data_IF_097489559343
#
_entry.id   IF_097489559343
#
_cell.length_a   1.000
_cell.length_b   1.000
_cell.length_c   1.000
_cell.angle_alpha   90.00
_cell.angle_beta   90.00
_cell.angle_gamma   90.00
#
_symmetry.space_group_name_H-M   'P 1'
#
loop_
_entity.id
_entity.type
_entity.pdbx_description
1 polymer ?
#
# COMPACT_ATOMS: atom_id res chain seq x y z
N UNK A 1 28.03 -14.79 -33.14
CA UNK A 1 27.46 -13.78 -31.82
C UNK A 1 26.05 -12.54 -31.63
N UNK A 2 26.04 -12.51 -32.87
CA UNK A 2 25.03 -11.29 -33.56
C UNK A 2 23.28 -11.97 -33.10
N UNK A 3 22.72 -13.34 -33.27
CA UNK A 3 21.69 -13.90 -33.54
C UNK A 3 21.16 -14.51 -32.14
N UNK A 4 21.88 -14.72 -31.54
CA UNK A 4 21.55 -15.23 -30.15
C UNK A 4 20.58 -14.06 -28.71
N UNK A 5 21.56 -12.59 -29.73
CA UNK A 5 21.22 -11.78 -28.70
C UNK A 5 19.65 -11.34 -28.85
N UNK A 6 18.87 -11.79 -30.14
CA UNK A 6 18.02 -10.70 -30.66
C UNK A 6 16.67 -11.78 -30.33
N UNK A 7 17.29 -13.64 -30.38
CA UNK A 7 16.45 -14.01 -30.00
C UNK A 7 15.90 -14.55 -28.74
N UNK A 8 16.69 -14.12 -27.53
CA UNK A 8 17.08 -13.80 -25.75
C UNK A 8 16.17 -12.71 -25.42
N UNK A 9 16.38 -11.57 -26.62
CA UNK A 9 15.10 -10.42 -26.05
C UNK A 9 14.03 -10.82 -26.53
N UNK A 10 13.76 -11.34 -27.68
CA UNK A 10 12.17 -12.04 -27.87
C UNK A 10 11.65 -12.68 -26.81
N UNK A 11 12.29 -13.68 -26.37
CA UNK A 11 11.66 -14.57 -25.70
C UNK A 11 11.07 -14.01 -24.32
N UNK A 12 12.18 -13.10 -24.02
CA UNK A 12 12.22 -12.11 -22.47
C UNK A 12 10.82 -11.40 -22.43
N UNK A 13 10.79 -10.95 -23.98
CA UNK A 13 9.51 -9.77 -24.10
C UNK A 13 8.29 -10.38 -24.22
N UNK A 14 8.35 -11.77 -24.70
CA UNK A 14 7.00 -12.85 -25.20
C UNK A 14 6.44 -13.03 -23.46
N UNK A 15 7.48 -13.80 -22.69
CA UNK A 15 7.55 -14.12 -21.39
C UNK A 15 6.74 -13.27 -20.22
N UNK A 16 7.24 -11.84 -20.29
CA UNK A 16 7.16 -10.50 -19.44
C UNK A 16 5.67 -10.26 -20.30
N UNK A 17 5.11 -10.32 -21.23
CA UNK A 17 3.90 -9.74 -22.04
C UNK A 17 2.44 -11.04 -21.67
N UNK A 18 2.78 -11.99 -21.45
CA UNK A 18 2.20 -13.13 -20.54
C UNK A 18 2.26 -13.49 -19.70
N UNK A 19 3.26 -12.82 -18.51
CA UNK A 19 3.24 -12.56 -17.21
C UNK A 19 2.56 -11.46 -16.95
N UNK A 20 2.28 -10.07 -17.53
CA UNK A 20 1.14 -9.24 -17.36
C UNK A 20 0.26 -9.28 -17.81
N UNK A 21 -0.16 -10.28 -18.77
CA UNK A 21 -1.44 -10.82 -18.96
C UNK A 21 -2.50 -11.53 -18.06
N UNK A 22 -1.43 -11.99 -17.43
CA UNK A 22 -2.14 -13.41 -16.37
C UNK A 22 -2.05 -12.22 -15.11
N UNK A 23 -1.67 -11.36 -14.72
CA UNK A 23 -1.43 -10.16 -13.56
C UNK A 23 -3.05 -9.82 -13.86
N UNK A 24 -3.15 -8.76 -15.38
CA UNK A 24 -4.41 -8.48 -14.95
C UNK A 24 -5.91 -8.84 -14.76
N UNK A 25 -5.77 -10.33 -15.49
CA UNK A 25 -6.77 -11.14 -15.80
C UNK A 25 -6.86 -11.73 -13.88
N UNK A 26 -5.99 -11.56 -13.26
CA UNK A 26 -6.76 -12.23 -11.83
C UNK A 26 -6.55 -10.84 -11.46
N UNK A 27 -6.50 -9.54 -11.33
CA UNK A 27 -7.37 -8.07 -11.03
C UNK A 27 -8.56 -8.33 -11.39
N UNK A 28 -8.80 -8.65 -12.64
CA UNK A 28 -10.22 -8.42 -13.45
C UNK A 28 -11.14 -9.25 -12.56
N UNK A 29 -10.38 -11.06 -12.30
CA UNK A 29 -11.60 -11.45 -11.64
C UNK A 29 -11.74 -11.48 -10.14
N UNK A 30 -10.82 -10.55 -9.29
CA UNK A 30 -10.51 -10.27 -7.62
C UNK A 30 -11.96 -9.12 -7.93
N UNK A 31 -11.74 -8.54 -8.63
CA UNK A 31 -13.00 -7.00 -8.70
C UNK A 31 -14.07 -7.85 -9.17
N UNK A 32 -14.02 -8.65 -10.21
CA UNK A 32 -15.54 -9.78 -10.24
C UNK A 32 -16.07 -10.14 -9.21
N UNK A 33 -15.59 -11.00 -8.92
CA UNK A 33 -15.67 -11.93 -7.71
C UNK A 33 -15.84 -11.19 -5.76
N UNK A 34 -15.88 -9.97 -6.35
CA UNK A 34 -16.12 -8.71 -5.39
C UNK A 34 -14.99 -9.15 -3.80
N UNK A 35 -13.60 -9.78 -4.55
CA UNK A 35 -12.39 -9.72 -3.47
C UNK A 35 -11.62 -8.65 -3.26
N UNK A 36 -11.80 -7.81 -3.92
CA UNK A 36 -11.38 -6.23 -4.09
C UNK A 36 -12.49 -5.45 -4.58
N UNK A 37 -12.49 -4.23 -4.12
CA UNK A 37 -13.48 -3.39 -4.30
C UNK A 37 -12.62 -2.43 -4.96
N UNK A 38 -13.80 -2.25 -6.21
CA UNK A 38 -13.39 -1.20 -7.17
C UNK A 38 -14.26 0.21 -6.79
N UNK A 39 -13.63 1.15 -6.44
CA UNK A 39 -14.30 2.68 -6.36
C UNK A 39 -14.04 3.12 -6.76
N UNK A 40 -15.78 3.57 -7.62
CA UNK A 40 -15.78 4.75 -8.70
C UNK A 40 -14.80 5.91 -8.53
N UNK A 41 -13.90 6.39 -9.16
CA UNK A 41 -13.23 7.66 -9.34
C UNK A 41 -13.83 9.01 -9.07
N UNK A 42 -15.44 9.06 -9.72
CA UNK A 42 -16.24 9.74 -9.59
C UNK A 42 -16.75 10.08 -7.86
N UNK A 43 -16.13 9.10 -7.16
CA UNK A 43 -16.89 8.50 -5.62
C UNK A 43 -15.90 9.63 -5.04
N UNK A 44 -15.01 9.93 -5.27
CA UNK A 44 -13.90 10.40 -4.48
C UNK A 44 -13.88 12.03 -4.54
N UNK A 45 -13.80 12.55 -3.32
CA UNK A 45 -13.83 13.92 -3.55
C UNK A 45 -12.57 14.48 -2.69
N UNK A 46 -12.32 16.31 -3.18
CA UNK A 46 -11.62 16.58 -2.63
C UNK A 46 -10.10 15.91 -2.61
N UNK A 47 -9.80 15.79 -3.93
CA UNK A 47 -8.78 14.82 -4.24
C UNK A 47 -7.83 16.37 -4.44
N UNK A 48 -6.54 16.02 -3.59
CA UNK A 48 -5.28 16.72 -3.82
C UNK A 48 -4.18 15.95 -4.32
N UNK A 49 -3.43 16.09 -5.30
CA UNK A 49 -2.77 15.37 -6.02
C UNK A 49 -1.23 15.70 -5.30
N UNK A 50 -0.40 14.34 -5.27
CA UNK A 50 1.30 14.33 -5.26
C UNK A 50 1.78 15.02 -4.14
N UNK A 51 0.62 14.85 -3.00
CA UNK A 51 0.81 14.83 -1.64
C UNK A 51 2.13 14.76 -0.83
N UNK A 52 2.78 13.36 -0.80
CA UNK A 52 4.09 12.30 -1.27
C UNK A 52 4.40 11.88 -2.24
N UNK A 53 5.54 11.57 -2.41
CA UNK A 53 6.76 10.67 -3.56
C UNK A 53 7.33 10.02 -2.97
N UNK A 54 7.52 8.29 -2.94
CA UNK A 54 8.34 7.85 -2.65
C UNK A 54 9.05 6.34 -3.19
N UNK A 55 10.00 5.82 -2.94
CA UNK A 55 10.41 4.31 -3.70
C UNK A 55 8.96 3.62 -4.13
N UNK A 56 7.83 3.79 -3.46
CA UNK A 56 6.65 2.34 -3.61
C UNK A 56 5.63 3.66 -4.30
N UNK A 57 5.74 4.70 -4.92
CA UNK A 57 4.73 5.43 -5.41
C UNK A 57 4.62 6.56 -5.04
N UNK A 58 3.58 7.24 -5.60
CA UNK A 58 2.97 8.44 -5.79
C UNK A 58 1.44 8.68 -4.67
N UNK A 59 1.32 9.29 -3.76
CA UNK A 59 0.72 9.16 -3.04
C UNK A 59 -0.48 10.67 -3.60
N UNK A 60 -1.99 10.78 -2.84
CA UNK A 60 -2.63 11.60 -3.55
C UNK A 60 -3.39 11.39 -2.20
N UNK A 61 -4.34 12.83 -2.01
CA UNK A 61 -5.74 12.62 -0.79
C UNK A 61 -6.86 12.33 -1.33
N UNK A 62 -7.70 11.77 -0.45
CA UNK A 62 -9.11 12.61 -0.68
C UNK A 62 -10.10 12.53 -0.25
N UNK A 63 -11.10 12.28 0.17
CA UNK A 63 -12.58 11.92 0.54
C UNK A 63 -13.13 11.02 0.23
N UNK A 64 -14.09 10.21 0.75
CA UNK A 64 -14.49 8.97 0.09
C UNK A 64 -15.81 8.71 1.53
N UNK A 65 -17.04 8.50 1.22
CA UNK A 65 -17.96 8.46 1.85
C UNK A 65 -17.58 8.74 3.56
N UNK A 66 -17.19 10.32 3.85
CA UNK A 66 -17.03 11.25 4.24
C UNK A 66 -15.41 10.32 5.34
N UNK A 67 -14.97 9.71 4.82
CA UNK A 67 -13.47 9.61 5.28
C UNK A 67 -12.34 10.24 4.43
N UNK A 68 -11.54 10.56 5.39
CA UNK A 68 -10.31 10.77 4.46
C UNK A 68 -9.45 9.77 4.02
N UNK A 69 -8.48 9.26 2.83
CA UNK A 69 -8.50 8.21 2.39
C UNK A 69 -6.83 8.69 1.21
N UNK A 70 -5.86 8.24 1.24
CA UNK A 70 -5.10 7.93 0.58
C UNK A 70 -4.79 7.09 -0.72
N UNK A 71 -5.02 7.48 -1.67
CA UNK A 71 -4.71 6.96 -2.92
C UNK A 71 -3.38 6.98 -3.30
N UNK A 72 -2.66 5.53 -3.45
CA UNK A 72 -1.05 5.14 -4.06
C UNK A 72 -1.30 4.81 -5.37
N UNK A 73 -0.66 5.36 -6.35
CA UNK A 73 -0.26 4.96 -7.77
C UNK A 73 0.33 3.60 -8.03
N UNK A 74 0.23 2.82 -8.02
CA UNK A 74 1.14 1.63 -8.68
C UNK A 74 1.15 1.44 -9.80
N UNK A 75 2.43 1.85 -10.48
CA UNK A 75 2.71 1.55 -12.03
C UNK A 75 2.88 0.16 -12.08
N UNK A 76 2.97 -0.59 -11.66
CA UNK A 76 3.92 -2.46 -11.80
C UNK A 76 2.42 -2.93 -11.27
N UNK A 77 1.56 -3.74 -11.93
CA UNK A 77 0.60 -4.51 -11.73
C UNK A 77 1.27 -6.27 -10.85
N UNK A 78 2.11 -6.25 -11.19
CA UNK A 78 2.50 -7.16 -10.27
C UNK A 78 2.52 -6.87 -9.05
N UNK A 79 3.45 -5.91 -8.66
CA UNK A 79 3.32 -5.12 -7.13
C UNK A 79 2.06 -4.87 -6.73
N UNK A 80 1.74 -4.34 -7.22
CA UNK A 80 0.03 -4.39 -6.83
C UNK A 80 -0.73 -5.31 -6.36
N UNK A 81 -0.57 -6.45 -7.40
CA UNK A 81 -1.03 -7.81 -7.21
C UNK A 81 -0.68 -8.04 -5.64
N UNK A 82 0.78 -8.16 -5.65
CA UNK A 82 1.46 -8.59 -4.83
C UNK A 82 0.97 -7.95 -3.15
N UNK A 83 0.87 -6.75 -3.45
CA UNK A 83 0.84 -5.77 -2.24
C UNK A 83 -0.70 -6.03 -1.52
N UNK A 84 -1.49 -6.05 -3.03
CA UNK A 84 -3.43 -6.37 -2.29
C UNK A 84 -3.52 -7.67 -1.98
N UNK A 85 -2.39 -8.58 -2.04
CA UNK A 85 -2.81 -9.98 -1.41
C UNK A 85 -2.32 -10.18 -0.30
N UNK A 86 -1.14 -9.94 0.14
CA UNK A 86 -0.83 -9.24 1.55
C UNK A 86 -1.80 -9.02 2.28
N UNK A 87 -2.28 -7.63 1.82
CA UNK A 87 -2.91 -6.67 2.64
C UNK A 87 -4.49 -7.32 3.00
N UNK A 88 -5.48 -7.92 1.97
CA UNK A 88 -6.04 -8.12 2.21
C UNK A 88 -5.75 -9.85 3.47
N UNK A 89 -4.77 -10.42 3.29
CA UNK A 89 -4.71 -11.26 4.20
C UNK A 89 -5.01 -10.86 5.88
N UNK A 90 -4.55 -9.19 6.18
CA UNK A 90 -3.89 -8.73 7.50
C UNK A 90 -4.97 -7.84 7.85
N UNK A 91 -5.89 -7.69 6.60
CA UNK A 91 -6.99 -6.80 7.05
C UNK A 91 -7.62 -7.07 8.37
N UNK A 92 -7.63 -7.32 9.32
CA UNK A 92 -8.82 -7.51 10.15
C UNK A 92 -7.75 -6.83 11.32
N UNK A 93 -6.88 -6.69 10.95
CA UNK A 93 -5.66 -6.32 12.42
C UNK A 93 -6.23 -4.78 12.63
N UNK A 94 -6.44 -4.46 13.82
CA UNK A 94 -6.45 -3.13 14.29
C UNK A 94 -5.14 -2.03 14.38
N UNK A 95 -3.97 -2.91 14.51
CA UNK A 95 -2.57 -2.74 13.58
C UNK A 95 -1.82 -1.88 12.60
N UNK A 96 -2.79 -2.74 11.24
CA UNK A 96 -2.52 -2.55 10.27
C UNK A 96 -3.06 -1.22 9.62
N UNK A 97 -2.63 -0.69 8.57
CA UNK A 97 -3.46 0.89 7.83
C UNK A 97 -4.68 -0.54 7.34
N UNK A 98 -5.89 0.03 7.43
CA UNK A 98 -6.95 -0.32 6.53
C UNK A 98 -6.76 -0.24 4.91
N UNK A 99 -7.01 -0.92 4.39
CA UNK A 99 -7.34 -1.27 2.61
C UNK A 99 -8.47 -1.38 2.30
N UNK A 100 -9.41 -0.37 1.41
CA UNK A 100 -10.68 0.13 1.15
C UNK A 100 -11.16 -0.22 0.13
N UNK A 101 -10.15 -0.66 -1.18
CA UNK A 101 -10.17 -0.98 -2.30
C UNK A 101 -9.03 -0.81 -3.27
N UNK A 102 -9.73 -0.51 -4.69
CA UNK A 102 -8.74 -0.07 -5.53
C UNK A 102 -9.56 1.21 -6.30
N UNK A 103 -9.24 2.13 -7.08
CA UNK A 103 -9.55 2.82 -7.99
C UNK A 103 -8.51 3.08 -9.15
N UNK A 104 -9.26 3.92 -10.38
CA UNK A 104 -8.61 3.68 -11.85
C UNK A 104 -8.18 5.10 -11.54
N UNK A 105 -7.01 5.71 -11.74
CA UNK A 105 -6.51 7.13 -12.09
C UNK A 105 -6.99 8.12 -13.58
N UNK A 106 -8.33 8.62 -13.00
CA UNK A 106 -8.81 9.43 -14.16
C UNK A 106 -8.28 9.97 -15.87
N UNK A 107 -7.02 9.97 -15.80
CA UNK A 107 -6.25 10.47 -16.74
C UNK A 107 -5.26 9.36 -17.64
N UNK A 108 -4.51 8.62 -16.20
CA UNK A 108 -3.49 7.48 -17.14
C UNK A 108 -4.53 6.00 -17.04
N UNK A 109 -5.40 6.47 -16.61
CA UNK A 109 -6.05 4.85 -16.50
C UNK A 109 -4.68 3.78 -15.57
N UNK A 110 -4.10 4.41 -14.62
CA UNK A 110 -3.25 3.28 -13.66
C UNK A 110 -4.37 2.98 -12.69
N UNK A 111 -3.51 1.98 -11.93
CA UNK A 111 -4.89 1.18 -10.77
C UNK A 111 -3.92 1.73 -9.52
N UNK A 112 -4.93 2.54 -8.96
CA UNK A 112 -4.22 2.92 -7.20
C UNK A 112 -4.74 2.07 -6.30
N UNK A 113 -4.61 2.18 -5.55
CA UNK A 113 -4.78 1.58 -3.77
C UNK A 113 -5.27 2.40 -3.40
N UNK A 114 -6.83 2.14 -3.03
CA UNK A 114 -7.31 3.06 -1.63
C UNK A 114 -7.07 2.48 -0.05
N UNK A 115 -6.36 3.15 0.25
CA UNK A 115 -6.40 2.94 1.71
C UNK A 115 -6.31 4.27 2.93
N UNK A 116 -6.67 3.44 4.52
CA UNK A 116 -6.42 5.17 5.25
C UNK A 116 -5.85 5.88 5.29
N UNK A 117 -6.09 7.32 5.53
CA UNK A 117 -5.16 8.32 5.76
C UNK A 117 -4.52 8.16 6.80
N UNK A 118 -3.63 8.52 7.17
CA UNK A 118 -3.15 8.72 8.28
C UNK A 118 -2.82 10.15 8.85
N UNK A 119 -3.40 11.07 9.40
CA UNK A 119 -3.48 12.38 9.28
C UNK A 119 -2.19 13.06 10.24
N UNK A 120 -1.26 11.89 10.73
CA UNK A 120 -0.07 12.35 11.59
C UNK A 120 1.19 11.87 11.01
N UNK A 121 0.81 11.47 9.53
CA UNK A 121 2.21 11.32 9.04
C UNK A 121 2.54 10.13 9.31
N UNK A 122 4.12 9.86 9.13
CA UNK A 122 5.07 8.64 9.39
C UNK A 122 5.43 8.61 10.82
N UNK A 123 5.92 7.87 11.49
CA UNK A 123 6.44 7.84 12.45
C UNK A 123 8.00 8.35 12.25
N UNK A 124 8.69 9.08 11.80
CA UNK A 124 10.17 9.55 11.78
C UNK A 124 9.26 11.11 11.47
N UNK A 125 8.51 11.34 10.75
CA UNK A 125 7.87 13.18 10.81
C UNK A 125 7.43 13.15 12.51
N UNK A 126 6.60 12.44 12.37
CA UNK A 126 5.48 12.07 14.03
C UNK A 126 6.81 12.10 14.72
N UNK A 127 7.86 11.70 15.62
CA UNK A 127 8.88 11.76 16.56
C UNK A 127 9.47 12.92 16.25
N UNK A 128 9.82 13.46 15.01
CA UNK A 128 10.71 14.67 14.50
C UNK A 128 10.11 15.95 15.32
N UNK A 129 8.37 16.04 14.59
CA UNK A 129 7.66 17.20 15.35
C UNK A 129 7.23 17.22 16.38
N UNK A 130 7.39 16.75 17.48
CA UNK A 130 6.90 16.14 18.65
C UNK A 130 8.05 15.38 19.61
N UNK A 131 9.09 15.68 18.80
CA UNK A 131 10.53 15.42 20.02
C UNK A 131 10.34 15.89 21.46
N UNK A 132 10.06 17.08 21.49
CA UNK A 132 10.35 17.70 22.67
C UNK A 132 8.73 17.24 24.04
N UNK A 133 7.55 16.49 23.60
CA UNK A 133 6.38 16.67 24.05
C UNK A 133 6.40 14.77 23.84
N UNK A 134 6.94 14.00 23.78
CA UNK A 134 7.49 12.81 23.37
C UNK A 134 7.04 12.30 24.64
N UNK A 135 6.22 11.89 25.42
CA UNK A 135 6.35 10.90 27.30
C UNK A 135 6.79 9.73 27.28
N UNK A 136 7.49 9.21 27.97
CA UNK A 136 7.64 7.47 27.97
C UNK A 136 6.69 6.57 27.79
N UNK A 137 5.47 7.01 28.38
CA UNK A 137 4.32 6.02 28.30
C UNK A 137 3.97 6.52 26.71
N UNK A 138 3.93 7.31 25.92
CA UNK A 138 3.71 7.48 24.57
C UNK A 138 4.60 6.32 23.48
N UNK A 139 6.15 6.58 23.71
CA UNK A 139 6.99 5.42 23.41
C UNK A 139 6.49 4.53 23.54
N UNK A 140 6.50 3.83 24.94
CA UNK A 140 6.26 2.12 25.29
C UNK A 140 4.70 2.30 24.43
N UNK A 141 3.80 2.67 24.65
CA UNK A 141 2.49 2.21 23.85
C UNK A 141 3.02 2.41 22.03
N UNK A 142 3.48 3.25 21.57
CA UNK A 142 3.70 3.37 19.83
C UNK A 142 4.63 1.77 20.02
N UNK A 143 5.79 1.40 20.59
CA UNK A 143 6.56 0.28 20.60
C UNK A 143 5.61 -0.94 20.29
N UNK A 144 4.46 -1.09 21.70
CA UNK A 144 3.83 -2.37 22.06
C UNK A 144 2.68 -2.27 21.10
N UNK A 145 2.35 -1.19 20.17
CA UNK A 145 1.15 -1.05 19.24
C UNK A 145 2.09 -1.93 17.76
N UNK A 146 3.09 -1.58 17.52
CA UNK A 146 4.11 -1.73 16.43
C UNK A 146 4.89 -3.34 16.89
N UNK A 147 4.65 -3.78 17.59
CA UNK A 147 5.09 -5.21 17.89
C UNK A 147 4.00 -5.68 17.97
N UNK A 148 2.87 -5.66 18.12
CA UNK A 148 1.50 -6.04 18.23
C UNK A 148 1.36 -6.44 16.31
N UNK A 149 1.37 -5.61 15.51
CA UNK A 149 1.26 -5.57 14.05
C UNK A 149 1.86 -6.87 13.96
N UNK A 150 3.30 -6.47 14.30
CA UNK A 150 4.35 -7.45 13.28
C UNK A 150 3.71 -8.94 14.16
N UNK A 151 3.64 -8.81 15.27
CA UNK A 151 3.16 -10.48 15.40
C UNK A 151 2.15 -10.93 15.28
N UNK A 152 1.12 -9.48 15.02
CA UNK A 152 -0.41 -10.38 13.60
C UNK A 152 0.57 -10.37 12.20
N UNK A 153 1.16 -9.88 11.73
CA UNK A 153 1.94 -10.40 10.38
C UNK A 153 2.31 -11.33 10.53
N UNK A 154 2.80 -11.88 11.26
CA UNK A 154 4.25 -13.18 11.46
C UNK A 154 3.02 -14.35 11.40
N UNK A 155 2.10 -14.21 12.62
CA UNK A 155 0.72 -15.67 12.36
C UNK A 155 0.59 -15.65 10.87
N UNK A 156 0.13 -14.68 10.36
CA UNK A 156 -0.21 -15.07 8.86
C UNK A 156 0.94 -15.32 7.91
N UNK A 157 2.38 -15.84 8.46
CA UNK A 157 3.30 -16.38 7.56
C UNK A 157 4.04 -15.13 6.65
N UNK A 158 3.57 -13.71 6.82
CA UNK A 158 4.21 -12.55 6.40
C UNK A 158 4.95 -12.12 6.95
N UNK A 159 6.11 -11.76 6.01
CA UNK A 159 7.46 -10.96 6.49
C UNK A 159 7.52 -9.84 6.12
N UNK A 160 7.22 -8.43 7.12
CA UNK A 160 7.39 -7.52 5.88
C UNK A 160 8.60 -7.15 5.49
N UNK A 161 10.02 -6.92 5.66
CA UNK A 161 10.70 -7.04 5.18
C UNK A 161 11.34 -5.75 4.68
N UNK A 162 10.34 -4.97 5.06
CA UNK A 162 10.96 -3.31 4.89
C UNK A 162 10.02 -2.44 5.92
N UNK A 163 10.14 -2.96 7.03
CA UNK A 163 10.12 -2.33 8.41
C UNK A 163 11.14 -1.38 8.91
N UNK A 164 10.68 0.06 8.63
CA UNK A 164 11.55 1.62 9.23
C UNK A 164 10.34 2.04 9.48
N UNK A 165 11.01 3.48 10.43
CA UNK A 165 10.20 4.15 10.67
C UNK A 165 9.04 5.25 9.52
N UNK A 166 9.62 5.52 8.55
CA UNK A 166 8.83 5.67 7.54
C UNK A 166 7.44 4.88 6.75
N UNK A 167 7.59 3.25 7.41
CA UNK A 167 5.93 2.58 7.13
C UNK A 167 5.75 2.02 8.04
N UNK A 168 5.88 2.86 8.96
CA UNK A 168 4.59 3.19 10.37
C UNK A 168 4.48 4.43 10.32
N UNK A 169 2.81 4.21 9.95
CA UNK A 169 1.64 5.39 9.99
C UNK A 169 1.76 5.51 11.14
N UNK A 170 0.64 7.08 11.90
CA UNK A 170 0.33 7.32 12.72
C UNK A 170 -0.99 8.02 12.51
N UNK A 171 -2.05 7.25 13.20
CA UNK A 171 -3.43 8.03 12.92
C UNK A 171 -3.88 9.26 13.73
N UNK A 172 -5.01 9.97 13.12
CA UNK A 172 -5.50 10.77 14.51
C UNK A 172 -5.78 10.88 15.70
N UNK A 173 -5.55 9.12 16.24
CA UNK A 173 -5.48 9.10 17.50
C UNK A 173 -4.19 9.06 18.44
N UNK A 174 -3.31 9.18 17.38
CA UNK A 174 -1.67 8.47 17.84
C UNK A 174 -1.32 7.54 17.92
N UNK A 175 -2.08 6.23 17.15
CA UNK A 175 -1.62 5.10 16.94
C UNK A 175 -0.77 4.73 16.01
N UNK A 176 -0.33 3.49 16.75
CA UNK A 176 0.78 3.48 15.30
C UNK A 176 0.14 1.93 14.35
N UNK A 177 0.51 2.32 12.65
CA UNK A 177 -0.04 1.35 11.85
C UNK A 177 0.90 1.34 11.09
N UNK A 178 1.74 -0.25 11.16
CA UNK A 178 2.40 -0.79 9.77
C UNK A 178 1.05 -0.70 8.26
N UNK A 179 2.52 -0.35 7.51
CA UNK A 179 1.75 -0.37 6.30
C UNK A 179 3.16 -0.29 5.00
N UNK A 180 2.47 -0.64 3.59
CA UNK A 180 3.47 -0.90 2.76
C UNK A 180 3.91 -2.18 2.27
N UNK A 181 3.30 -3.19 2.08
CA UNK A 181 3.74 -4.30 1.95
C UNK A 181 4.17 -4.62 0.14
N UNK A 182 4.74 -4.00 -0.56
CA UNK A 182 4.70 -3.84 -1.78
C UNK A 182 6.53 -5.07 -1.59
N UNK A 183 6.97 -4.88 -0.62
CA UNK A 183 8.24 -6.44 -0.58
C UNK A 183 8.26 -7.20 -0.08
N UNK A 184 7.21 -7.19 0.97
CA UNK A 184 6.63 -8.29 2.06
C UNK A 184 6.67 -10.14 1.19
N UNK A 185 6.83 -10.78 2.20
CA UNK A 185 7.29 -11.99 1.56
C UNK A 185 6.33 -12.56 2.42
N UNK A 186 5.71 -13.74 1.75
CA UNK A 186 4.83 -15.11 2.18
C UNK A 186 4.66 -16.32 1.81
#
# INVERSE_FOLDING_TARGET
MANDRAANNDRTQSAQVKKNTRAEEWLRNAVRDKHVRMIQFSEISKVKYNVAKGGSGTIHLGAWRNMHIAIKEQHNTNDLIKELKMHKQVHDSNYIVKFFGITKHPLTQDTCIVMQFAENGCLQDYLETHNIAITWLTKYRLAWEISSGLDFIHRENIFHTDLHSRNILIDTHGKALITDFGLSKS
#
